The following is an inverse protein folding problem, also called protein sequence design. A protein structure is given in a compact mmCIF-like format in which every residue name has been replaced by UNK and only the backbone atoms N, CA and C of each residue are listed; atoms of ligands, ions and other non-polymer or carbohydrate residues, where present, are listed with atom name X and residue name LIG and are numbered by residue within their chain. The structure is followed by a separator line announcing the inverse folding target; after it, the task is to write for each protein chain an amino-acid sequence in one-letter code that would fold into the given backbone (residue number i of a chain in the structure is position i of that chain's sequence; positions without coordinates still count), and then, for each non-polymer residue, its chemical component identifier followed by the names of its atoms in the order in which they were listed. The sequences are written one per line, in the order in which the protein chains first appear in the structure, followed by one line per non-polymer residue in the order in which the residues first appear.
data_IF_191559366397
#
_entry.id   IF_191559366397
#
_cell.length_a   1.000
_cell.length_b   1.000
_cell.length_c   1.000
_cell.angle_alpha   90.00
_cell.angle_beta   90.00
_cell.angle_gamma   90.00
#
_symmetry.space_group_name_H-M   'P 1'
#
loop_
_entity.id
_entity.type
_entity.pdbx_description
1 polymer ?
#
# COMPACT_ATOMS: atom_id res chain seq x y z
N UNK A 1 8.05 -4.03 3.89
CA UNK A 1 7.65 -4.49 2.69
C UNK A 1 8.83 -4.14 1.75
N UNK A 2 9.21 -4.62 0.56
CA UNK A 2 9.93 -3.63 -0.47
C UNK A 2 9.45 -3.70 -1.96
N UNK A 3 9.28 -2.96 -2.50
CA UNK A 3 9.42 -3.22 -4.55
C UNK A 3 10.10 -4.21 -4.79
N UNK A 4 9.54 -5.17 -5.55
CA UNK A 4 9.85 -6.46 -6.32
C UNK A 4 10.82 -5.49 -7.80
N UNK A 5 10.12 -4.42 -7.91
CA UNK A 5 11.63 -3.92 -8.92
C UNK A 5 12.61 -3.07 -8.12
N UNK A 6 13.76 -2.69 -9.04
CA UNK A 6 15.26 -1.95 -8.32
C UNK A 6 14.79 -0.71 -8.42
N UNK A 7 15.06 -0.03 -7.50
CA UNK A 7 14.76 1.08 -6.88
C UNK A 7 14.69 2.51 -7.69
N UNK A 8 16.39 2.35 -8.65
CA UNK A 8 16.61 3.42 -9.65
C UNK A 8 15.29 3.40 -10.75
N UNK A 9 14.88 1.83 -11.39
CA UNK A 9 13.58 1.90 -12.71
C UNK A 9 12.04 2.28 -11.69
N UNK A 10 12.33 2.34 -10.31
CA UNK A 10 11.07 2.36 -9.62
C UNK A 10 10.53 4.50 -9.17
N UNK A 11 11.35 5.02 -10.20
CA UNK A 11 11.41 6.34 -10.04
C UNK A 11 10.92 7.33 -10.98
N UNK A 12 10.15 7.90 -10.99
CA UNK A 12 9.50 8.92 -12.29
C UNK A 12 10.27 9.52 -13.16
N UNK A 13 10.66 9.36 -14.66
CA UNK A 13 11.65 9.57 -15.45
C UNK A 13 12.00 11.19 -15.47
N UNK A 14 11.22 11.97 -14.51
CA UNK A 14 11.53 13.38 -14.44
C UNK A 14 12.04 14.05 -13.32
N UNK A 15 11.70 12.60 -12.07
CA UNK A 15 12.57 12.60 -10.49
C UNK A 15 12.90 11.49 -10.23
N UNK A 16 14.19 11.04 -10.85
CA UNK A 16 15.23 10.43 -10.65
C UNK A 16 15.29 10.30 -9.37
N UNK A 17 15.63 9.47 -8.83
CA UNK A 17 16.73 9.52 -7.17
C UNK A 17 17.61 8.38 -7.24
N UNK A 18 18.91 8.81 -6.56
CA UNK A 18 19.84 7.89 -6.62
C UNK A 18 20.24 7.55 -5.12
N UNK A 19 19.26 7.78 -4.38
CA UNK A 19 19.14 7.73 -2.70
C UNK A 19 18.92 6.64 -2.37
N UNK A 20 18.22 5.69 -3.16
CA UNK A 20 18.21 4.16 -2.77
C UNK A 20 19.18 3.48 -2.05
N UNK A 21 18.68 3.00 -0.85
CA UNK A 21 19.79 2.61 -0.13
C UNK A 21 20.02 1.18 -0.13
N UNK A 22 19.28 0.32 -0.88
CA UNK A 22 19.34 -1.06 -1.85
C UNK A 22 18.62 -1.08 -3.03
N UNK A 23 19.15 -2.26 -3.51
CA UNK A 23 18.82 -2.37 -4.89
C UNK A 23 16.57 -2.75 -4.88
N UNK A 24 16.43 -3.33 -4.00
CA UNK A 24 15.25 -2.84 -3.47
C UNK A 24 14.37 -1.89 -2.85
N UNK A 25 13.98 -1.29 -3.29
CA UNK A 25 13.23 0.39 -2.51
C UNK A 25 12.52 -0.32 -1.17
N UNK A 26 12.60 0.01 -0.46
CA UNK A 26 11.72 -0.44 0.88
C UNK A 26 10.58 0.86 1.28
N UNK A 27 9.38 0.16 1.36
CA UNK A 27 8.51 1.13 1.16
C UNK A 27 8.18 2.46 2.38
N UNK A 28 9.26 2.42 3.16
CA UNK A 28 9.53 3.82 3.86
C UNK A 28 10.05 4.81 2.48
N UNK A 29 11.59 4.22 2.18
CA UNK A 29 11.98 4.93 1.32
C UNK A 29 11.14 5.59 -0.08
N UNK A 30 10.43 4.58 -0.54
CA UNK A 30 9.23 4.99 -1.55
C UNK A 30 8.63 5.68 -0.95
N UNK A 31 7.75 5.52 -0.14
CA UNK A 31 7.18 7.01 0.50
C UNK A 31 7.88 8.25 0.77
N UNK A 32 9.16 8.37 1.40
CA UNK A 32 9.87 9.49 1.65
C UNK A 32 10.39 10.02 0.25
N UNK A 33 10.13 9.37 -0.99
CA UNK A 33 10.51 9.59 -2.32
C UNK A 33 9.33 10.59 -2.60
N UNK A 34 8.46 9.19 -2.63
CA UNK A 34 7.41 10.41 -3.40
C UNK A 34 6.75 11.65 -2.62
N UNK A 35 7.13 12.10 -1.01
CA UNK A 35 6.90 13.11 -0.21
C UNK A 35 7.79 13.90 -1.07
N UNK A 36 8.95 13.54 -1.40
CA UNK A 36 9.96 14.26 -1.76
C UNK A 36 9.54 15.28 -3.51
N UNK A 37 9.03 13.69 -3.94
CA UNK A 37 8.45 14.77 -5.36
C UNK A 37 7.15 15.70 -5.28
N UNK A 38 6.65 15.99 -4.20
CA UNK A 38 5.20 16.36 -3.71
C UNK A 38 5.59 17.66 -3.62
N UNK A 39 6.55 17.51 -2.21
CA UNK A 39 7.43 19.08 -2.15
C UNK A 39 8.38 19.52 -3.19
N UNK A 40 8.82 18.55 -4.03
CA UNK A 40 9.82 19.75 -4.99
C UNK A 40 9.42 20.36 -6.21
N UNK A 41 7.69 19.75 -6.51
CA UNK A 41 6.55 20.44 -7.68
C UNK A 41 6.05 21.28 -6.95
N UNK A 42 5.75 21.84 -5.61
CA UNK A 42 4.95 22.72 -4.79
C UNK A 42 3.89 21.99 -5.17
N UNK A 43 3.36 20.87 -5.00
CA UNK A 43 1.95 20.34 -5.36
C UNK A 43 1.51 19.90 -4.20
N UNK A 44 1.95 20.81 -2.90
CA UNK A 44 1.21 20.53 -1.80
C UNK A 44 -0.14 21.43 -1.51
N UNK A 45 0.04 22.86 -1.95
CA UNK A 45 -1.31 23.24 -1.62
C UNK A 45 -2.45 23.04 -2.44
N UNK A 46 -2.35 21.73 -3.42
CA UNK A 46 -3.59 20.98 -4.28
C UNK A 46 -4.14 19.51 -3.89
N UNK A 47 -2.95 19.31 -2.82
CA UNK A 47 -3.32 17.84 -2.84
C UNK A 47 -4.03 17.72 -1.10
N UNK A 48 -5.39 17.40 -1.07
CA UNK A 48 -6.11 17.43 0.07
C UNK A 48 -6.43 15.89 0.33
N UNK A 49 -5.57 15.29 1.16
CA UNK A 49 -5.61 14.25 2.39
C UNK A 49 -6.67 14.51 3.22
N UNK A 50 -7.06 12.59 3.39
CA UNK A 50 -8.05 12.09 4.25
C UNK A 50 -9.37 12.74 3.65
N UNK A 51 -9.82 12.50 2.50
CA UNK A 51 -10.74 13.09 1.40
C UNK A 51 -11.14 11.86 0.69
N UNK A 52 -12.36 11.31 0.66
CA UNK A 52 -12.76 9.85 -0.45
C UNK A 52 -13.71 10.50 -1.16
N UNK A 53 -13.27 10.23 -2.66
CA UNK A 53 -14.02 10.48 -3.51
C UNK A 53 -15.32 9.23 -3.43
N UNK A 54 -16.50 9.73 -3.59
CA UNK A 54 -17.83 8.89 -3.22
C UNK A 54 -18.42 8.68 -4.59
N UNK A 55 -18.25 9.42 -5.12
CA UNK A 55 -18.93 9.62 -6.64
C UNK A 55 -18.25 10.94 -7.58
N UNK A 56 -18.73 10.53 -8.92
CA UNK A 56 -18.37 11.84 -9.98
C UNK A 56 -19.59 11.61 -11.28
N UNK A 57 -20.18 12.51 -11.12
CA UNK A 57 -21.63 12.48 -12.39
C UNK A 57 -21.17 13.62 -13.36
N UNK A 58 -21.36 13.31 -14.68
CA UNK A 58 -20.81 14.08 -15.83
C UNK A 58 -22.78 14.89 -15.55
N UNK A 59 -22.44 16.49 -15.66
CA UNK A 59 -23.61 17.25 -15.75
C UNK A 59 -23.90 17.22 -17.56
N UNK A 60 -24.66 17.55 -18.51
CA UNK A 60 -24.77 17.31 -19.25
C UNK A 60 -25.05 19.13 -20.05
N UNK A 61 -25.70 19.90 -19.17
CA UNK A 61 -26.17 20.80 -19.30
C UNK A 61 -25.06 21.76 -18.96
N UNK A 62 -24.04 21.57 -17.80
CA UNK A 62 -23.13 22.40 -17.66
C UNK A 62 -21.78 22.47 -18.20
N UNK A 63 -21.53 21.35 -18.64
CA UNK A 63 -20.81 19.93 -19.11
C UNK A 63 -19.03 20.21 -18.43
N UNK A 64 -19.72 19.88 -16.61
CA UNK A 64 -18.95 19.91 -15.71
C UNK A 64 -18.62 18.37 -15.03
N UNK A 65 -18.19 18.06 -14.61
CA UNK A 65 -17.90 16.90 -13.51
C UNK A 65 -18.72 17.60 -12.64
N UNK A 66 -19.73 16.48 -11.74
CA UNK A 66 -19.87 17.09 -9.91
C UNK A 66 -19.13 15.82 -9.63
N UNK A 67 -18.18 16.33 -8.46
CA UNK A 67 -17.90 15.09 -7.73
C UNK A 67 -18.13 15.54 -6.03
N UNK A 68 -18.28 14.10 -5.09
CA UNK A 68 -18.56 13.82 -4.46
C UNK A 68 -17.47 13.40 -3.42
N UNK A 69 -17.25 14.22 -2.35
CA UNK A 69 -16.11 13.73 -1.15
C UNK A 69 -17.16 13.65 0.05
N UNK A 70 -16.07 12.82 1.09
CA UNK A 70 -16.12 12.95 2.28
C UNK A 70 -15.04 12.90 3.13
N UNK A 71 -14.72 13.77 3.70
CA UNK A 71 -13.73 14.10 4.86
C UNK A 71 -13.30 12.88 5.89
N UNK A 72 -12.28 12.44 6.28
CA UNK A 72 -12.45 10.95 6.93
C UNK A 72 -12.49 11.38 8.11
N UNK A 73 -11.94 12.36 9.09
CA UNK A 73 -12.24 12.45 10.16
C UNK A 73 -13.20 13.33 10.77
N UNK A 74 -13.80 13.91 9.85
CA UNK A 74 -14.89 14.61 10.54
C UNK A 74 -16.71 13.79 9.76
N UNK A 75 -16.27 13.20 9.02
CA UNK A 75 -17.54 12.63 7.92
C UNK A 75 -17.94 13.42 7.50
N UNK A 76 -17.96 14.71 7.30
CA UNK A 76 -18.38 16.15 6.31
C UNK A 76 -18.05 16.00 4.82
N UNK A 77 -19.39 15.91 4.18
CA UNK A 77 -19.54 15.65 2.78
C UNK A 77 -19.68 16.94 1.98
N UNK A 78 -19.01 16.98 1.21
CA UNK A 78 -19.32 17.92 0.03
C UNK A 78 -19.07 17.73 -1.09
N UNK A 79 -19.12 18.55 -2.13
CA UNK A 79 -19.33 18.22 -3.87
C UNK A 79 -18.00 20.07 -4.11
N UNK A 80 -17.38 19.10 -5.35
CA UNK A 80 -16.56 20.49 -5.99
C UNK A 80 -17.14 19.63 -7.53
N UNK A 81 -17.20 20.84 -8.15
CA UNK A 81 -17.40 20.81 -9.91
C UNK A 81 -15.84 21.25 -10.62
N UNK A 82 -15.77 20.26 -11.88
CA UNK A 82 -14.31 20.35 -12.22
C UNK A 82 -14.74 20.35 -13.95
N UNK A 83 -14.23 20.56 -15.02
CA UNK A 83 -13.86 20.80 -16.31
C UNK A 83 -13.54 19.06 -16.33
N UNK A 84 -12.29 18.85 -15.95
CA UNK A 84 -11.77 17.54 -15.97
C UNK A 84 -11.61 16.78 -15.14
N UNK A 85 -12.00 15.29 -15.04
CA UNK A 85 -11.43 14.32 -14.38
C UNK A 85 -10.54 14.04 -14.21
N UNK A 86 -9.29 13.45 -13.57
CA UNK A 86 -8.39 12.09 -13.92
C UNK A 86 -8.53 11.46 -12.33
N UNK A 87 -8.83 10.38 -13.32
CA UNK A 87 -8.81 8.97 -12.06
C UNK A 87 -7.57 8.40 -11.86
N UNK A 88 -6.61 8.90 -10.64
CA UNK A 88 -5.56 7.60 -10.47
C UNK A 88 -5.51 7.37 -9.05
N UNK A 89 -6.54 6.13 -9.07
CA UNK A 89 -7.32 5.72 -7.99
C UNK A 89 -5.89 4.28 -7.85
N UNK A 90 -6.03 3.94 -8.54
CA UNK A 90 -4.72 2.36 -8.82
C UNK A 90 -5.68 1.61 -8.46
N UNK A 91 -5.05 -0.37 -8.65
CA UNK A 91 -5.69 -1.12 -8.70
C UNK A 91 -5.68 -2.31 -7.81
N UNK A 92 -5.18 -2.05 -6.62
CA UNK A 92 -4.79 -2.61 -5.71
C UNK A 92 -5.06 -2.27 -4.17
N UNK A 93 -5.83 -1.19 -3.71
CA UNK A 93 -5.96 -0.15 -2.70
C UNK A 93 -6.79 -0.69 -2.12
N UNK A 94 -8.24 -1.41 -2.23
CA UNK A 94 -9.13 -1.81 -1.67
C UNK A 94 -9.02 -3.40 -1.76
N UNK A 95 -8.74 -3.46 -0.27
CA UNK A 95 -8.39 -5.17 0.80
C UNK A 95 -9.20 -5.90 0.44
N UNK A 96 -9.53 -6.76 -0.23
CA UNK A 96 -10.27 -8.06 -0.52
C UNK A 96 -9.99 -9.08 1.32
N UNK A 97 -10.84 -8.96 2.11
CA UNK A 97 -10.58 -8.86 3.47
C UNK A 97 -11.24 -10.39 3.93
N UNK A 98 -11.32 -10.72 5.58
CA UNK A 98 -12.23 -11.80 5.65
C UNK A 98 -13.84 -12.12 5.37
N UNK A 99 -14.45 -11.10 4.65
CA UNK A 99 -15.89 -11.44 4.95
C UNK A 99 -16.43 -12.08 4.27
N UNK A 100 -15.42 -13.01 3.50
CA UNK A 100 -16.26 -14.26 2.41
C UNK A 100 -15.66 -15.25 3.40
N UNK A 101 -15.27 -15.54 4.49
CA UNK A 101 -14.86 -16.65 5.13
C UNK A 101 -15.78 -16.84 6.21
N UNK A 102 -16.31 -18.26 5.99
CA UNK A 102 -17.83 -18.66 6.60
C UNK A 102 -17.51 -18.60 8.42
N UNK A 103 -18.24 -18.13 8.99
CA UNK A 103 -18.22 -17.99 10.56
C UNK A 103 -17.12 -17.42 11.06
N UNK A 104 -16.47 -16.24 10.12
CA UNK A 104 -15.40 -15.85 10.70
C UNK A 104 -15.26 -14.65 11.92
N UNK A 105 -16.58 -14.53 12.08
CA UNK A 105 -17.10 -13.64 13.46
C UNK A 105 -16.89 -14.27 14.35
N UNK A 106 -16.72 -15.81 14.77
CA UNK A 106 -16.85 -16.60 15.80
C UNK A 106 -14.97 -16.62 15.73
N UNK A 107 -14.51 -16.24 15.22
CA UNK A 107 -12.87 -16.27 15.53
C UNK A 107 -12.62 -14.89 16.85
N UNK A 108 -12.21 -15.53 17.76
CA UNK A 108 -11.78 -14.35 19.13
C UNK A 108 -10.29 -14.35 18.65
N UNK A 109 -10.03 -14.11 17.92
CA UNK A 109 -8.42 -13.57 18.05
C UNK A 109 -8.49 -12.42 16.95
N UNK A 110 -7.52 -11.58 16.85
CA UNK A 110 -7.06 -10.47 16.31
C UNK A 110 -6.78 -10.84 14.40
N UNK A 111 -7.94 -10.01 13.71
CA UNK A 111 -7.82 -10.18 12.39
C UNK A 111 -7.86 -8.79 11.54
N UNK A 112 -6.95 -8.87 10.87
CA UNK A 112 -6.40 -7.77 10.12
C UNK A 112 -5.81 -7.91 8.87
N UNK A 113 -5.78 -6.74 7.74
CA UNK A 113 -5.48 -7.39 6.36
C UNK A 113 -4.12 -6.88 6.55
N UNK A 114 -3.09 -7.54 5.42
CA UNK A 114 -1.60 -6.84 5.01
C UNK A 114 -1.83 -5.87 4.40
N UNK A 115 -2.72 -5.40 3.90
CA UNK A 115 -2.24 -3.72 3.64
C UNK A 115 -2.84 -2.79 4.57
N UNK A 116 -3.60 -2.96 5.57
CA UNK A 116 -3.99 -2.17 6.85
C UNK A 116 -3.09 -2.84 7.86
N UNK A 117 -2.29 -3.07 7.67
CA UNK A 117 -1.24 -3.54 8.98
C UNK A 117 -1.67 -3.23 10.35
N UNK A 118 -1.90 -3.46 11.12
CA UNK A 118 -2.07 -3.26 12.57
C UNK A 118 -0.86 -3.00 13.10
N UNK A 119 -0.25 -1.93 13.26
CA UNK A 119 0.92 -1.86 14.29
C UNK A 119 0.78 -2.05 15.58
N UNK A 120 -0.11 -2.19 16.10
CA UNK A 120 -0.82 -1.65 17.59
C UNK A 120 -0.57 -3.03 18.13
N UNK A 121 -0.77 -4.16 17.68
CA UNK A 121 -0.97 -5.71 17.11
C UNK A 121 0.65 -6.42 17.79
N UNK A 122 0.28 -6.70 18.90
CA UNK A 122 1.71 -7.71 20.29
C UNK A 122 1.73 -9.35 19.46
N UNK A 123 2.39 -9.43 18.88
CA UNK A 123 2.78 -10.81 17.95
C UNK A 123 3.43 -11.82 19.03
N UNK A 124 4.33 -11.44 19.95
CA UNK A 124 4.93 -12.63 21.25
C UNK A 124 3.86 -13.69 21.23
N UNK A 125 4.47 -14.85 21.60
CA UNK A 125 4.07 -15.90 21.78
C UNK A 125 2.34 -16.08 21.64
N UNK A 126 2.06 -15.76 20.14
CA UNK A 126 0.90 -15.61 19.33
C UNK A 126 0.95 -17.03 18.32
N UNK A 127 0.03 -17.47 18.46
CA UNK A 127 -0.44 -18.27 17.01
C UNK A 127 -1.11 -17.72 16.19
N UNK A 128 -0.79 -17.86 14.91
CA UNK A 128 -0.87 -16.80 13.70
C UNK A 128 -1.01 -17.79 12.78
N UNK A 129 -2.56 -17.45 12.10
CA UNK A 129 -2.94 -17.80 10.91
C UNK A 129 -2.86 -16.79 9.76
N UNK A 130 -2.60 -17.35 8.25
CA UNK A 130 -1.49 -16.64 7.47
C UNK A 130 -2.47 -17.09 5.97
N UNK A 131 -3.26 -16.49 5.90
CA UNK A 131 -4.38 -16.66 4.56
C UNK A 131 -3.67 -16.14 3.07
N UNK A 132 -3.14 -16.75 2.34
CA UNK A 132 -2.40 -16.70 0.62
C UNK A 132 -1.04 -16.74 0.91
N UNK A 133 -0.56 -16.65 0.16
CA UNK A 133 0.80 -17.22 -0.87
C UNK A 133 1.31 -16.22 -1.48
N UNK A 134 0.61 -14.92 -1.81
CA UNK A 134 1.39 -13.99 -2.59
C UNK A 134 2.46 -13.35 -2.51
N UNK A 135 2.56 -12.16 -3.44
CA UNK A 135 3.64 -11.15 -2.95
C UNK A 135 4.06 -10.61 -1.61
N UNK A 136 2.85 -10.12 -0.70
CA UNK A 136 2.44 -9.25 0.49
C UNK A 136 3.15 -10.65 1.16
N UNK A 137 2.54 -11.97 1.29
CA UNK A 137 2.95 -12.71 2.13
C UNK A 137 4.40 -13.29 2.51
N UNK A 138 4.61 -12.93 0.99
CA UNK A 138 6.05 -13.85 0.66
C UNK A 138 7.44 -13.21 1.28
N UNK A 139 6.72 -11.44 1.73
CA UNK A 139 7.69 -10.45 2.02
C UNK A 139 7.64 -10.68 3.85
N UNK A 140 5.89 -10.19 4.35
CA UNK A 140 5.82 -10.40 5.71
C UNK A 140 6.12 -11.90 6.52
N UNK A 141 6.22 -13.00 6.03
CA UNK A 141 6.09 -14.58 6.78
C UNK A 141 7.20 -14.48 7.21
N UNK A 142 8.26 -14.23 6.10
CA UNK A 142 9.45 -14.80 6.76
C UNK A 142 10.23 -13.89 7.99
N UNK A 143 10.04 -12.15 7.65
CA UNK A 143 9.79 -11.42 9.29
C UNK A 143 9.40 -11.67 10.30
N UNK A 144 7.91 -12.58 10.25
CA UNK A 144 7.15 -12.81 11.60
C UNK A 144 8.19 -14.18 11.87
N UNK A 145 8.56 -15.00 11.08
CA UNK A 145 8.78 -16.07 11.58
C UNK A 145 9.95 -15.74 12.37
N UNK A 146 10.97 -15.20 11.65
CA UNK A 146 12.07 -14.98 11.88
C UNK A 146 12.44 -13.73 13.28
N UNK A 147 11.63 -12.66 13.53
CA UNK A 147 11.97 -11.61 14.34
C UNK A 147 11.09 -11.04 15.14
N UNK A 148 9.69 -11.29 14.91
CA UNK A 148 7.96 -11.00 15.47
C UNK A 148 7.86 -12.35 16.81
N UNK A 149 8.86 -13.13 17.24
CA UNK A 149 8.60 -14.17 18.31
C UNK A 149 7.27 -14.82 18.95
N UNK A 150 6.54 -15.19 17.34
CA UNK A 150 5.38 -15.94 17.43
C UNK A 150 5.57 -17.28 18.19
N UNK A 151 4.65 -17.40 18.20
CA UNK A 151 4.67 -18.91 18.66
C UNK A 151 5.03 -20.45 17.78
N UNK A 152 3.95 -19.92 16.86
CA UNK A 152 3.52 -20.87 15.91
C UNK A 152 2.72 -19.92 14.50
N UNK A 153 3.23 -20.24 13.33
CA UNK A 153 2.51 -19.98 12.10
C UNK A 153 1.49 -21.45 11.36
N UNK A 154 0.73 -20.84 11.11
CA UNK A 154 -0.03 -21.92 10.00
C UNK A 154 -0.06 -21.04 8.39
N UNK A 155 0.28 -21.01 7.39
CA UNK A 155 -0.25 -20.37 6.17
C UNK A 155 -0.79 -21.37 5.60
N UNK A 156 -1.82 -20.84 5.10
CA UNK A 156 -3.28 -21.46 3.83
C UNK A 156 -2.86 -20.52 2.80
N UNK A 157 -2.78 -21.64 2.02
CA UNK A 157 -2.05 -21.30 0.23
C UNK A 157 -3.33 -21.77 -0.27
N UNK A 158 -4.42 -21.32 -1.65
CA UNK A 158 -5.06 -21.78 -2.26
C UNK A 158 -4.52 -22.27 -3.57
N UNK A 159 -3.33 -21.43 -4.02
CA UNK A 159 -2.77 -21.77 -5.05
C UNK A 159 -1.17 -21.78 -4.71
N UNK A 160 -0.35 -22.98 -5.78
CA UNK A 160 1.13 -22.58 -5.33
C UNK A 160 1.70 -21.89 -6.48
N UNK A 161 2.89 -21.18 -5.83
CA UNK A 161 3.33 -19.97 -6.80
C UNK A 161 5.05 -20.28 -6.71
N UNK A 162 5.55 -20.18 -7.96
CA UNK A 162 6.54 -19.83 -8.30
C UNK A 162 7.50 -18.73 -7.44
N UNK A 163 8.80 -19.23 -6.73
CA UNK A 163 9.30 -18.19 -5.78
C UNK A 163 11.18 -18.69 -6.85
N UNK A 164 11.55 -16.65 -6.83
CA UNK A 164 12.87 -16.83 -7.13
C UNK A 164 13.71 -15.63 -6.09
N UNK A 165 14.92 -16.68 -5.34
CA UNK A 165 15.55 -15.79 -4.75
C UNK A 165 16.02 -14.20 -5.11
N UNK A 166 15.81 -13.32 -3.90
CA UNK A 166 15.65 -11.84 -4.38
C UNK A 166 17.10 -11.80 -3.55
N UNK A 167 18.32 -11.50 -4.16
CA UNK A 167 19.05 -10.81 -3.83
C UNK A 167 19.39 -9.63 -3.80
N UNK A 168 18.96 -8.97 -2.43
CA UNK A 168 18.82 -7.70 -2.06
C UNK A 168 19.60 -6.86 -1.11
N UNK A 169 20.64 -6.20 -1.12
CA UNK A 169 21.73 -5.59 -0.95
C UNK A 169 21.96 -4.05 -0.86
N UNK A 170 22.77 -3.19 -0.40
CA UNK A 170 23.32 -1.47 -0.44
C UNK A 170 23.71 -1.85 -2.20
N UNK A 171 23.13 -0.17 -2.80
CA UNK A 171 23.25 0.04 -4.46
C UNK A 171 24.71 0.29 -4.22
N UNK A 172 25.61 -0.30 -4.99
CA UNK A 172 26.74 -0.39 -5.31
C UNK A 172 27.07 1.51 -6.14
N UNK A 173 27.83 2.66 -5.74
CA UNK A 173 28.34 3.56 -5.86
C UNK A 173 28.08 4.02 -7.33
N UNK A 174 28.80 3.25 -8.10
CA UNK A 174 28.77 3.51 -9.29
C UNK A 174 27.11 2.96 -10.22
N UNK A 175 26.32 2.60 -10.03
CA UNK A 175 24.94 2.24 -10.11
C UNK A 175 23.97 3.23 -9.53
N UNK A 176 24.64 4.39 -8.75
CA UNK A 176 23.97 5.38 -8.25
C UNK A 176 23.13 6.09 -9.71
N UNK A 177 23.83 6.48 -10.87
CA UNK A 177 23.75 7.67 -11.81
C UNK A 177 23.30 6.69 -13.15
#
# INVERSE_FOLDING_TARGET
MACPEYGQLYSYSFALNSEWSDVYASQPEILAYIESVVSRFSHSSHVHLNQECTAAEWLDHEFLWRVHFVEGQSGRRYVKNARFLIAAVGFSDVPNGAEGIRNIQNFGGRIFHSANWDHSFDFPDKNVVVIGNGCSANQFVPHLVKHAGIRSMVQVMKSPHWIAPKDNGPVPVWQKW
#
